data_IF_982464722597
#
_entry.id   IF_982464722597
#
_cell.length_a   1.000
_cell.length_b   1.000
_cell.length_c   1.000
_cell.angle_alpha   90.00
_cell.angle_beta   90.00
_cell.angle_gamma   90.00
#
_symmetry.space_group_name_H-M   'P 1'
#
loop_
_entity.id
_entity.type
_entity.pdbx_description
1 polymer ?
#
# COMPACT_ATOMS: atom_id res chain seq x y z
N UNK A 1 -35.28 30.91 28.98
CA UNK A 1 -35.51 30.28 29.64
C UNK A 1 -34.30 28.81 30.09
N UNK A 2 -33.33 28.89 30.57
CA UNK A 2 -33.31 29.00 32.12
C UNK A 2 -34.24 27.63 32.84
N UNK A 3 -32.62 26.76 33.32
CA UNK A 3 -33.03 26.04 34.62
C UNK A 3 -33.38 24.47 34.11
N UNK A 4 -32.06 23.48 34.52
CA UNK A 4 -31.62 23.86 35.94
C UNK A 4 -31.14 22.21 36.47
N UNK A 5 -29.66 22.22 37.11
CA UNK A 5 -28.82 21.51 37.75
C UNK A 5 -29.22 20.45 38.48
N UNK A 6 -29.03 19.16 38.80
CA UNK A 6 -29.09 18.64 39.85
C UNK A 6 -28.07 17.66 40.17
N UNK A 7 -26.86 18.11 40.98
CA UNK A 7 -25.91 17.14 41.84
C UNK A 7 -26.81 16.16 42.66
N UNK A 8 -26.57 15.07 42.52
CA UNK A 8 -26.43 13.98 44.31
C UNK A 8 -25.06 13.36 44.30
N UNK A 9 -24.24 13.70 45.26
CA UNK A 9 -23.21 12.86 46.31
C UNK A 9 -23.76 11.69 47.04
N UNK A 10 -22.97 10.66 46.99
CA UNK A 10 -23.39 9.83 48.16
C UNK A 10 -22.01 8.70 48.60
N UNK A 11 -21.57 8.74 49.62
CA UNK A 11 -20.01 8.29 49.47
C UNK A 11 -21.15 6.75 50.22
N UNK A 12 -20.67 5.91 50.63
CA UNK A 12 -20.35 4.84 51.92
C UNK A 12 -19.11 4.29 51.65
N UNK A 13 -18.27 4.19 53.15
CA UNK A 13 -17.23 3.30 53.60
C UNK A 13 -17.87 2.32 53.99
N UNK A 14 -17.73 1.09 53.70
CA UNK A 14 -17.25 0.11 54.86
C UNK A 14 -15.99 -0.62 55.57
N UNK A 15 -15.55 -0.91 56.24
CA UNK A 15 -14.29 -1.85 56.66
C UNK A 15 -14.80 -3.17 57.38
N UNK A 16 -14.07 -4.02 57.22
CA UNK A 16 -14.27 -5.16 58.12
C UNK A 16 -14.38 -6.57 57.57
N UNK A 17 -13.33 -7.46 57.48
CA UNK A 17 -12.77 -8.47 58.60
C UNK A 17 -11.97 -9.39 58.00
N UNK A 18 -11.03 -9.46 58.80
CA UNK A 18 -9.77 -10.89 58.69
C UNK A 18 -10.19 -11.77 59.02
N UNK A 19 -10.91 -13.13 58.51
CA UNK A 19 -10.54 -14.30 59.26
C UNK A 19 -9.40 -15.10 58.51
N UNK A 20 -8.33 -15.07 59.27
CA UNK A 20 -7.70 -16.15 59.52
C UNK A 20 -7.68 -17.89 59.74
N UNK A 21 -7.55 -18.88 58.98
CA UNK A 21 -7.39 -20.01 59.00
C UNK A 21 -7.68 -20.88 57.51
N UNK A 22 -6.58 -21.29 56.98
CA UNK A 22 -6.19 -22.76 56.39
C UNK A 22 -4.80 -22.77 55.96
N UNK A 23 -3.59 -23.06 56.57
CA UNK A 23 -2.49 -23.23 56.60
C UNK A 23 -2.81 -24.80 56.25
N UNK A 24 -2.97 -25.54 55.74
CA UNK A 24 -2.62 -26.98 55.58
C UNK A 24 -3.04 -28.09 54.36
N UNK A 25 -2.51 -27.81 53.09
CA UNK A 25 -2.84 -29.08 51.94
C UNK A 25 -2.48 -28.19 50.97
N UNK A 26 -0.81 -27.26 50.71
CA UNK A 26 -0.33 -27.13 49.38
C UNK A 26 0.77 -27.68 48.89
N UNK A 27 1.29 -28.95 49.74
CA UNK A 27 2.49 -29.65 49.28
C UNK A 27 2.66 -30.55 47.57
N UNK A 28 1.08 -31.06 47.38
CA UNK A 28 1.32 -32.46 46.85
C UNK A 28 0.53 -31.94 45.71
N UNK A 29 -0.23 -30.42 45.30
CA UNK A 29 -0.78 -29.79 44.03
C UNK A 29 0.34 -29.34 43.41
N UNK A 30 1.85 -28.75 43.77
CA UNK A 30 2.52 -28.10 42.89
C UNK A 30 3.70 -28.77 42.12
N UNK A 31 3.69 -30.61 42.47
CA UNK A 31 4.05 -31.06 42.10
C UNK A 31 3.72 -31.46 40.47
N UNK A 32 2.11 -31.88 40.15
CA UNK A 32 1.70 -32.28 39.20
C UNK A 32 1.47 -31.22 38.10
N UNK A 33 1.24 -29.90 38.72
CA UNK A 33 0.77 -28.99 37.97
C UNK A 33 2.41 -28.34 37.14
N UNK A 34 3.45 -28.50 37.93
CA UNK A 34 4.79 -28.14 36.98
C UNK A 34 5.18 -29.18 35.72
N UNK A 35 4.36 -30.44 35.98
CA UNK A 35 5.10 -31.36 35.15
C UNK A 35 3.74 -31.44 33.98
N UNK A 36 2.75 -30.94 34.51
CA UNK A 36 1.62 -30.90 32.94
C UNK A 36 1.98 -29.64 32.09
N UNK A 37 2.29 -28.34 33.03
CA UNK A 37 2.82 -27.12 32.02
C UNK A 37 4.50 -27.59 31.20
N UNK A 38 5.51 -28.57 32.02
CA UNK A 38 6.29 -28.56 31.13
C UNK A 38 6.27 -29.38 29.46
N UNK A 39 4.84 -30.56 29.87
CA UNK A 39 4.99 -31.07 28.61
C UNK A 39 4.06 -30.10 27.63
N UNK A 40 3.22 -29.53 27.86
CA UNK A 40 2.30 -28.56 27.47
C UNK A 40 3.20 -27.75 26.59
N UNK A 41 4.26 -26.87 27.25
CA UNK A 41 5.30 -26.52 27.00
C UNK A 41 6.58 -26.95 25.62
N UNK A 42 6.36 -28.02 25.72
CA UNK A 42 7.31 -28.90 24.82
C UNK A 42 6.48 -29.55 23.21
N UNK A 43 5.42 -29.47 23.69
CA UNK A 43 4.34 -29.84 22.71
C UNK A 43 3.97 -28.34 21.73
N UNK A 44 4.24 -27.50 22.29
CA UNK A 44 4.48 -25.98 21.91
C UNK A 44 5.50 -25.04 20.91
N UNK A 45 6.47 -26.27 21.26
CA UNK A 45 7.86 -25.76 20.61
C UNK A 45 8.07 -26.76 19.22
N UNK A 46 7.24 -27.34 19.20
CA UNK A 46 7.40 -28.53 18.02
C UNK A 46 6.27 -28.18 16.60
N UNK A 47 5.35 -27.23 16.97
CA UNK A 47 4.45 -26.14 15.94
C UNK A 47 5.10 -25.34 15.01
N UNK A 48 6.44 -24.48 15.09
CA UNK A 48 6.68 -23.52 14.72
C UNK A 48 8.11 -23.78 14.04
N UNK A 49 8.14 -24.91 13.55
CA UNK A 49 9.14 -24.81 12.13
C UNK A 49 8.50 -24.44 11.10
N UNK A 50 7.91 -23.06 10.97
CA UNK A 50 7.88 -22.54 9.91
C UNK A 50 9.03 -22.33 9.42
N UNK A 51 9.60 -23.00 8.38
CA UNK A 51 10.61 -22.49 7.23
C UNK A 51 10.18 -20.85 6.88
N UNK A 52 11.27 -20.36 7.42
CA UNK A 52 11.12 -18.75 7.45
C UNK A 52 11.72 -18.91 5.58
N UNK A 53 10.71 -18.69 4.94
CA UNK A 53 11.04 -18.36 3.44
C UNK A 53 11.05 -16.99 4.18
N UNK A 54 11.84 -16.46 2.85
CA UNK A 54 12.37 -15.12 3.02
C UNK A 54 11.68 -13.88 2.17
N UNK A 55 11.46 -12.82 2.23
CA UNK A 55 10.36 -12.15 1.59
C UNK A 55 11.13 -12.88 -0.06
N UNK A 56 11.95 -12.36 -0.41
CA UNK A 56 12.52 -12.92 -1.81
C UNK A 56 12.17 -14.09 -1.98
N UNK A 57 12.38 -15.24 -1.71
CA UNK A 57 12.09 -16.49 -1.87
C UNK A 57 10.31 -16.36 -2.40
N UNK A 58 9.70 -15.87 -1.41
CA UNK A 58 8.19 -15.53 -1.58
C UNK A 58 8.06 -14.74 -2.81
N UNK A 59 8.72 -13.67 -2.93
CA UNK A 59 8.39 -13.01 -4.23
C UNK A 59 8.49 -13.93 -5.59
N UNK A 60 9.45 -14.52 -5.76
CA UNK A 60 9.69 -15.51 -6.51
C UNK A 60 9.10 -16.60 -7.08
N UNK A 61 8.45 -17.36 -5.48
CA UNK A 61 7.77 -17.92 -5.98
C UNK A 61 6.55 -17.58 -6.86
N UNK A 62 5.67 -16.44 -6.11
CA UNK A 62 4.68 -15.91 -6.09
C UNK A 62 4.85 -14.99 -8.11
N UNK A 63 5.84 -14.67 -8.57
CA UNK A 63 6.18 -14.38 -9.54
C UNK A 63 6.56 -15.51 -10.79
N UNK A 64 6.94 -16.95 -10.36
CA UNK A 64 6.97 -18.00 -11.24
C UNK A 64 5.45 -18.43 -11.30
N UNK A 65 4.54 -18.38 -10.53
CA UNK A 65 3.15 -18.51 -10.48
C UNK A 65 2.06 -17.94 -11.24
N UNK A 66 2.79 -16.44 -11.56
CA UNK A 66 2.20 -15.28 -12.14
C UNK A 66 2.47 -15.54 -13.70
N UNK A 67 3.54 -16.13 -13.78
CA UNK A 67 4.23 -16.14 -15.38
C UNK A 67 3.82 -17.35 -15.78
N UNK A 68 3.90 -18.42 -15.13
CA UNK A 68 2.85 -19.92 -15.75
C UNK A 68 3.78 -20.37 -16.88
N UNK A 69 3.18 -20.77 -17.60
CA UNK A 69 4.11 -21.35 -18.77
C UNK A 69 4.68 -20.73 -19.65
N UNK A 70 4.53 -18.97 -19.67
CA UNK A 70 5.22 -17.94 -20.41
C UNK A 70 6.36 -17.37 -19.78
N UNK A 71 7.34 -17.59 -19.34
CA UNK A 71 7.96 -17.32 -18.39
C UNK A 71 8.83 -16.21 -19.27
N UNK A 72 8.60 -14.65 -18.95
CA UNK A 72 9.45 -13.52 -19.53
C UNK A 72 10.94 -14.08 -19.26
N UNK A 73 11.88 -13.80 -19.73
CA UNK A 73 13.34 -13.89 -19.65
C UNK A 73 13.29 -13.04 -18.31
N UNK A 74 14.48 -13.63 -17.30
CA UNK A 74 14.55 -12.82 -16.57
C UNK A 74 15.25 -11.63 -15.99
N UNK A 75 16.06 -11.04 -17.36
CA UNK A 75 16.27 -9.73 -17.43
C UNK A 75 15.29 -8.43 -17.76
N UNK A 76 14.34 -9.27 -18.25
CA UNK A 76 13.16 -8.38 -18.80
C UNK A 76 12.01 -8.21 -17.44
N UNK A 77 12.23 -8.92 -16.04
CA UNK A 77 11.25 -8.27 -14.98
C UNK A 77 12.26 -7.31 -14.56
N UNK A 78 11.51 -5.92 -14.44
CA UNK A 78 12.09 -4.69 -14.02
C UNK A 78 11.70 -4.39 -12.21
N UNK A 79 10.50 -5.48 -11.53
CA UNK A 79 10.29 -4.85 -10.17
C UNK A 79 8.96 -6.44 -10.06
N UNK A 80 9.06 -6.82 -8.76
CA UNK A 80 7.77 -7.34 -8.39
C UNK A 80 7.38 -6.85 -6.92
N UNK A 81 6.19 -7.22 -6.66
CA UNK A 81 5.29 -6.71 -5.75
C UNK A 81 4.53 -7.80 -4.96
N UNK A 82 4.73 -8.51 -4.05
CA UNK A 82 3.93 -9.28 -3.38
C UNK A 82 3.11 -9.24 -2.10
N UNK A 83 2.01 -9.38 -1.63
CA UNK A 83 1.27 -8.78 -0.15
C UNK A 83 0.00 -9.62 0.10
N UNK A 84 -0.36 -10.03 1.16
CA UNK A 84 -1.06 -10.35 1.62
C UNK A 84 -2.53 -9.53 1.78
N UNK A 85 -4.02 -10.03 0.56
CA UNK A 85 -4.84 -9.43 0.64
C UNK A 85 -6.25 -9.94 1.81
N UNK A 86 -6.15 -9.24 3.08
CA UNK A 86 -7.10 -9.02 4.25
C UNK A 86 -8.11 -9.40 3.68
N UNK A 87 -8.49 -7.97 2.10
CA UNK A 87 -9.72 -7.37 2.26
C UNK A 87 -10.37 -8.33 0.97
N UNK A 88 -9.85 -8.78 0.44
CA UNK A 88 -10.53 -9.69 -0.74
C UNK A 88 -11.62 -10.92 -0.48
N UNK A 89 -12.66 -11.10 -1.35
CA UNK A 89 -13.49 -11.53 -0.96
C UNK A 89 -13.47 -13.06 -0.03
N UNK A 90 -13.86 -13.13 0.91
CA UNK A 90 -13.89 -14.20 1.92
C UNK A 90 -13.89 -15.68 1.20
N UNK A 91 -14.96 -15.73 0.16
CA UNK A 91 -15.25 -16.77 -0.06
C UNK A 91 -14.16 -18.29 -0.33
N UNK A 92 -13.17 -17.09 -0.76
CA UNK A 92 -11.89 -17.74 -2.00
C UNK A 92 -10.93 -18.26 -0.79
N UNK A 93 -10.87 -18.08 0.77
CA UNK A 93 -9.90 -18.26 1.80
C UNK A 93 -8.93 -17.08 1.92
N UNK A 94 -7.63 -17.64 2.54
CA UNK A 94 -6.79 -15.90 2.40
C UNK A 94 -5.88 -16.20 1.04
N UNK A 95 -5.95 -14.71 1.18
CA UNK A 95 -5.59 -14.36 -0.75
C UNK A 95 -4.30 -13.61 -0.52
N UNK A 96 -3.96 -13.43 -1.84
CA UNK A 96 -2.46 -12.69 -1.85
C UNK A 96 -3.45 -11.83 -3.63
N UNK A 97 -1.61 -11.29 -3.32
CA UNK A 97 -1.79 -10.53 -4.45
C UNK A 97 -0.40 -10.28 -5.08
N UNK A 98 -0.35 -10.57 -6.63
CA UNK A 98 0.71 -10.18 -6.96
C UNK A 98 1.03 -9.11 -8.20
N UNK A 99 1.93 -8.43 -8.09
CA UNK A 99 2.42 -7.45 -9.42
C UNK A 99 3.67 -7.73 -9.89
N UNK A 100 4.12 -7.72 -11.19
CA UNK A 100 5.11 -7.70 -12.04
C UNK A 100 5.55 -6.26 -13.09
N UNK A 101 6.44 -6.13 -13.09
CA UNK A 101 6.55 -5.05 -14.06
C UNK A 101 7.65 -5.71 -15.10
N UNK A 102 6.73 -6.44 -16.27
CA UNK A 102 7.93 -6.92 -17.22
C UNK A 102 8.22 -6.38 -18.55
N UNK A 103 9.84 -6.05 -18.69
CA UNK A 103 9.77 -5.45 -20.43
C UNK A 103 10.12 -6.29 -21.28
N UNK A 104 9.87 -6.78 -22.51
CA UNK A 104 10.00 -7.47 -23.42
C UNK A 104 11.11 -6.65 -24.25
N UNK A 105 12.14 -7.62 -24.55
CA UNK A 105 13.49 -7.04 -25.51
C UNK A 105 12.95 -6.11 -26.47
N UNK A 106 12.29 -6.71 -27.01
CA UNK A 106 11.87 -5.76 -28.35
C UNK A 106 11.13 -4.58 -28.01
N UNK A 107 10.38 -3.81 -27.03
CA UNK A 107 10.01 -3.20 -26.49
C UNK A 107 10.79 -2.01 -25.50
N UNK A 108 11.00 -1.22 -26.06
CA UNK A 108 11.94 0.15 -25.37
C UNK A 108 11.64 1.03 -24.55
N UNK A 109 10.61 1.21 -24.45
CA UNK A 109 9.55 2.07 -24.18
C UNK A 109 8.60 1.92 -23.01
N UNK A 110 7.51 0.84 -23.53
CA UNK A 110 6.88 0.52 -22.57
C UNK A 110 7.00 -1.02 -21.85
N UNK A 111 6.61 -0.97 -20.65
CA UNK A 111 6.77 -2.27 -20.10
C UNK A 111 5.06 -2.68 -19.67
N UNK A 112 4.85 -4.32 -19.70
CA UNK A 112 3.64 -5.15 -19.10
C UNK A 112 3.46 -4.70 -17.89
N UNK A 113 2.45 -4.24 -17.05
CA UNK A 113 2.11 -4.41 -15.86
C UNK A 113 1.14 -5.88 -15.49
N UNK A 114 1.60 -6.57 -15.12
CA UNK A 114 1.42 -8.34 -14.81
C UNK A 114 0.70 -7.93 -13.44
N UNK A 115 -0.15 -8.72 -13.08
CA UNK A 115 -0.84 -8.53 -11.83
C UNK A 115 -1.92 -9.82 -11.65
N UNK A 116 -1.67 -10.15 -10.70
CA UNK A 116 -2.69 -11.61 -10.28
C UNK A 116 -2.84 -11.67 -9.23
N UNK A 117 -4.75 -12.78 -8.79
CA UNK A 117 -4.66 -12.74 -7.19
C UNK A 117 -4.24 -14.53 -7.27
N UNK A 118 -3.80 -14.78 -5.98
CA UNK A 118 -3.33 -15.87 -5.60
C UNK A 118 -3.93 -16.92 -4.41
N UNK A 119 -3.43 -17.70 -3.89
CA UNK A 119 -4.07 -18.52 -3.05
C UNK A 119 -2.60 -19.37 -2.14
N UNK A 120 -2.39 -19.72 -1.29
CA UNK A 120 -1.52 -20.48 -0.79
C UNK A 120 -1.61 -22.08 -1.18
N UNK A 121 -0.82 -22.91 -1.35
CA UNK A 121 -0.62 -24.11 -1.83
C UNK A 121 0.47 -24.91 -1.19
N UNK A 122 -0.04 -25.45 -0.10
CA UNK A 122 1.41 -26.10 0.39
C UNK A 122 2.35 -24.92 1.00
N UNK A 123 3.63 -25.28 0.30
CA UNK A 123 4.91 -23.95 0.43
C UNK A 123 4.73 -22.92 -0.56
N UNK A 124 3.57 -23.21 -1.51
CA UNK A 124 3.63 -21.94 -3.06
C UNK A 124 2.56 -21.70 -2.93
N UNK A 125 2.47 -20.97 -4.34
CA UNK A 125 1.31 -20.38 -4.76
C UNK A 125 0.28 -20.94 -5.58
N UNK A 126 -0.80 -20.66 -5.85
CA UNK A 126 -1.42 -20.89 -7.09
C UNK A 126 -2.20 -20.20 -7.25
N UNK A 127 -2.16 -19.65 -8.73
CA UNK A 127 -2.81 -18.44 -9.31
C UNK A 127 -4.58 -18.93 -9.37
N UNK A 128 -4.84 -18.17 -9.10
CA UNK A 128 -6.55 -17.99 -9.23
C UNK A 128 -6.98 -17.15 -10.42
N UNK A 129 -6.15 -16.04 -10.83
CA UNK A 129 -6.63 -15.14 -11.96
C UNK A 129 -5.06 -14.34 -11.87
N UNK A 130 -5.32 -13.48 -13.52
CA UNK A 130 -4.67 -12.96 -13.65
C UNK A 130 -4.70 -11.50 -14.70
N UNK A 131 -4.45 -10.43 -14.69
CA UNK A 131 -4.44 -9.64 -15.82
C UNK A 131 -3.30 -9.08 -16.35
N UNK A 132 -2.87 -8.69 -17.46
CA UNK A 132 -1.96 -8.44 -18.88
C UNK A 132 -2.12 -7.16 -19.08
N UNK A 133 -3.39 -6.44 -19.40
CA UNK A 133 -3.48 -5.52 -20.06
C UNK A 133 -3.46 -3.77 -19.91
N UNK A 134 -2.23 -3.98 -18.46
CA UNK A 134 -1.93 -2.55 -18.21
C UNK A 134 -0.54 -2.38 -18.87
N UNK A 135 0.20 -1.18 -19.60
CA UNK A 135 0.57 -0.96 -20.01
C UNK A 135 1.08 0.20 -19.16
N UNK A 136 2.82 0.89 -18.57
CA UNK A 136 3.08 1.39 -18.18
C UNK A 136 4.57 1.87 -18.80
N UNK A 137 4.61 3.30 -19.23
CA UNK A 137 5.52 3.95 -19.37
C UNK A 137 6.99 3.93 -18.86
N UNK A 138 7.93 3.19 -19.49
CA UNK A 138 9.07 2.84 -18.89
C UNK A 138 10.46 3.61 -20.04
N UNK A 139 10.25 4.43 -20.08
CA UNK A 139 11.17 4.97 -21.32
C UNK A 139 12.65 4.77 -20.71
N UNK A 140 13.79 4.51 -21.89
CA UNK A 140 14.78 4.42 -20.84
C UNK A 140 15.96 5.49 -20.46
N UNK A 141 14.99 6.68 -20.37
CA UNK A 141 15.51 7.51 -19.07
C UNK A 141 15.27 7.30 -18.24
N UNK A 142 14.37 6.33 -18.02
CA UNK A 142 13.32 6.25 -16.75
C UNK A 142 14.37 5.21 -15.68
N UNK A 143 15.02 5.90 -14.88
CA UNK A 143 16.37 5.40 -14.01
C UNK A 143 16.16 4.06 -12.47
N UNK A 144 15.34 4.48 -12.71
CA UNK A 144 14.38 3.65 -11.49
C UNK A 144 12.71 3.88 -11.47
N UNK A 145 12.11 2.62 -11.40
CA UNK A 145 10.89 2.12 -11.16
C UNK A 145 10.82 1.63 -10.13
N UNK A 146 9.69 1.82 -9.31
CA UNK A 146 8.98 1.14 -8.50
C UNK A 146 7.60 0.60 -8.62
N UNK A 147 7.91 -0.82 -7.73
CA UNK A 147 6.41 -1.35 -8.10
C UNK A 147 5.61 -1.60 -6.51
N UNK A 148 4.88 -1.30 -6.07
CA UNK A 148 4.67 -1.86 -4.81
C UNK A 148 3.27 -2.11 -4.72
N UNK A 149 2.51 -3.10 -3.51
CA UNK A 149 1.38 -3.32 -3.35
C UNK A 149 -0.06 -2.46 -2.15
N UNK A 150 -0.99 -1.51 -2.92
CA UNK A 150 -1.87 -1.31 -1.71
C UNK A 150 -3.00 -2.07 -1.58
N UNK A 151 -2.65 -2.60 -0.83
CA UNK A 151 -3.84 -3.45 -0.04
C UNK A 151 -4.65 -3.19 1.29
N UNK A 152 -5.08 -1.42 0.99
CA UNK A 152 -5.75 -0.77 1.76
C UNK A 152 -7.10 -1.56 1.15
N UNK A 153 -8.45 -1.92 2.40
CA UNK A 153 -9.81 -1.82 1.70
C UNK A 153 -10.30 -0.57 0.98
N UNK A 154 -9.95 -0.45 -0.76
CA UNK A 154 -10.81 0.38 -1.56
C UNK A 154 -12.09 -0.52 -2.13
N UNK A 155 -12.89 0.02 -1.14
CA UNK A 155 -14.20 -0.39 -1.00
C UNK A 155 -15.22 0.16 -2.24
N UNK A 156 -14.69 -0.15 -2.97
CA UNK A 156 -15.72 0.20 -4.72
C UNK A 156 -16.94 -0.15 -4.72
N UNK A 157 -17.61 -1.06 -3.52
CA UNK A 157 -19.74 -1.16 -3.43
C UNK A 157 -19.49 -1.48 -2.20
N UNK A 158 -20.67 -1.71 -1.73
CA UNK A 158 -21.34 -2.47 -0.32
C UNK A 158 -20.64 -4.17 -0.41
N UNK A 159 -20.20 -4.77 -1.73
CA UNK A 159 -20.05 -5.87 -1.54
C UNK A 159 -18.19 -6.27 -2.15
N UNK A 160 -17.63 -5.43 -2.68
CA UNK A 160 -16.61 -5.34 -3.59
C UNK A 160 -15.62 -4.25 -3.07
N UNK A 161 -14.43 -4.88 -3.04
CA UNK A 161 -13.12 -4.51 -2.34
C UNK A 161 -12.14 -4.32 -3.67
N UNK A 162 -11.71 -3.15 -3.96
CA UNK A 162 -10.37 -3.03 -4.95
C UNK A 162 -9.40 -4.00 -3.97
N UNK A 163 -8.10 -3.85 -4.67
CA UNK A 163 -6.22 -3.37 -4.16
C UNK A 163 -5.96 -2.83 -4.99
N UNK A 164 -5.08 -1.86 -4.81
CA UNK A 164 -4.17 -1.24 -5.21
C UNK A 164 -2.93 -1.69 -5.78
N UNK A 165 -2.32 -1.29 -6.93
CA UNK A 165 -0.91 -1.12 -7.17
C UNK A 165 -0.27 -0.13 -7.66
N UNK A 166 0.19 0.31 -7.06
CA UNK A 166 1.31 1.61 -7.23
C UNK A 166 2.69 1.15 -7.82
N UNK A 167 2.89 2.06 -9.06
CA UNK A 167 3.54 1.81 -9.82
C UNK A 167 4.70 3.70 -9.64
N UNK A 168 5.70 3.75 -9.57
CA UNK A 168 6.19 4.98 -9.86
C UNK A 168 7.65 4.80 -10.64
N UNK A 169 8.02 5.82 -11.24
CA UNK A 169 8.87 6.48 -12.30
C UNK A 169 9.74 7.63 -12.23
N UNK A 170 10.99 7.66 -11.62
CA UNK A 170 12.35 8.98 -11.53
C UNK A 170 13.01 9.06 -12.91
N UNK A 171 12.53 9.93 -13.79
CA UNK A 171 13.46 10.46 -14.47
C UNK A 171 14.79 11.64 -13.75
N UNK A 172 15.54 11.88 -14.66
CA UNK A 172 16.84 12.86 -14.19
C UNK A 172 17.69 12.58 -15.03
N UNK A 173 17.88 14.68 -15.59
CA UNK A 173 18.85 14.47 -16.74
C UNK A 173 19.90 15.76 -15.80
N UNK A 174 20.62 16.22 -16.78
CA UNK A 174 21.80 17.62 -16.24
C UNK A 174 20.76 18.31 -15.42
N UNK A 175 19.78 19.11 -16.04
CA UNK A 175 18.95 20.45 -16.40
C UNK A 175 17.22 20.22 -15.01
N UNK A 176 17.15 18.60 -15.24
CA UNK A 176 15.59 18.77 -14.21
C UNK A 176 15.66 17.09 -13.78
N UNK A 177 14.88 17.08 -12.62
CA UNK A 177 14.13 15.30 -12.40
C UNK A 177 13.32 15.67 -12.26
N UNK A 178 12.29 14.46 -12.33
CA UNK A 178 11.37 14.31 -12.54
C UNK A 178 10.47 13.00 -11.48
N UNK A 179 9.32 13.19 -10.48
CA UNK A 179 8.93 11.82 -10.13
C UNK A 179 7.74 11.31 -10.39
N UNK A 180 7.44 10.49 -10.79
CA UNK A 180 5.39 10.20 -10.73
C UNK A 180 5.24 9.29 -10.09
N UNK A 181 4.16 8.67 -9.45
CA UNK A 181 3.39 7.62 -9.15
C UNK A 181 1.91 7.48 -9.49
N UNK A 182 2.01 6.44 -9.99
CA UNK A 182 0.78 6.20 -10.39
C UNK A 182 0.02 4.84 -9.47
N UNK A 183 -1.30 5.25 -8.93
CA UNK A 183 -2.16 4.13 -8.69
C UNK A 183 -3.17 3.09 -9.19
N UNK A 184 -2.82 2.05 -9.82
CA UNK A 184 -4.10 1.19 -10.38
C UNK A 184 -4.60 0.73 -9.82
N UNK A 185 -6.18 1.09 -9.67
CA UNK A 185 -6.98 -0.48 -8.92
C UNK A 185 -7.64 -1.49 -9.75
N UNK A 186 -7.48 -2.78 -9.31
CA UNK A 186 -7.90 -3.71 -9.40
C UNK A 186 -8.87 -4.74 -8.87
N UNK A 187 -10.24 -5.03 -9.46
CA UNK A 187 -10.95 -5.50 -9.02
C UNK A 187 -10.85 -7.53 -9.25
N UNK A 188 -11.26 -8.11 -8.84
CA UNK A 188 -11.21 -9.51 -8.38
C UNK A 188 -12.85 -10.45 -8.38
N UNK A 189 -13.33 -10.41 -9.00
CA UNK A 189 -14.59 -10.64 -9.60
C UNK A 189 -14.72 -12.33 -10.03
N UNK A 190 -15.66 -13.35 -10.27
CA UNK A 190 -16.07 -13.98 -10.75
C UNK A 190 -14.52 -14.94 -11.47
N UNK A 191 -13.51 -15.27 -11.08
CA UNK A 191 -12.44 -15.90 -10.88
C UNK A 191 -11.44 -14.99 -12.03
N UNK A 192 -11.69 -13.35 -12.30
CA UNK A 192 -11.25 -12.29 -12.88
C UNK A 192 -10.69 -11.06 -12.67
N UNK A 193 -9.28 -11.07 -12.37
CA UNK A 193 -8.69 -9.64 -12.45
C UNK A 193 -8.98 -8.61 -13.66
N UNK A 194 -9.37 -7.59 -13.11
CA UNK A 194 -9.92 -6.64 -14.20
C UNK A 194 -9.29 -5.07 -13.12
N UNK A 195 -8.44 -4.28 -14.35
CA UNK A 195 -8.12 -2.98 -13.64
C UNK A 195 -9.76 -2.04 -14.18
N UNK A 196 -9.82 -1.28 -13.37
CA UNK A 196 -10.70 -0.59 -12.84
C UNK A 196 -10.65 0.93 -13.19
N UNK A 197 -9.82 1.37 -12.65
CA UNK A 197 -9.27 2.69 -12.65
C UNK A 197 -8.24 3.18 -12.59
N UNK A 198 -7.11 4.09 -12.90
CA UNK A 198 -6.05 4.56 -12.55
C UNK A 198 -5.83 5.70 -12.18
N UNK A 199 -5.05 5.85 -11.56
CA UNK A 199 -4.67 8.06 -11.03
C UNK A 199 -3.13 8.17 -10.48
N UNK A 200 -2.47 9.32 -11.53
CA UNK A 200 -1.89 10.11 -10.54
C UNK A 200 -1.81 10.43 -9.35
N UNK A 201 -1.14 10.02 -8.44
CA UNK A 201 -1.12 10.15 -7.07
C UNK A 201 0.04 10.82 -6.57
N UNK A 202 1.27 11.20 -7.20
CA UNK A 202 2.31 11.83 -6.62
C UNK A 202 2.99 12.29 -8.65
N UNK A 203 2.87 13.36 -8.34
CA UNK A 203 4.11 14.16 -9.33
C UNK A 203 4.97 15.37 -8.75
N UNK A 204 5.99 15.00 -8.94
CA UNK A 204 7.27 16.46 -9.05
C UNK A 204 8.54 16.33 -10.09
N UNK A 205 8.62 18.06 -10.28
CA UNK A 205 9.79 18.16 -10.81
C UNK A 205 10.17 19.18 -10.27
N UNK A 206 11.63 18.66 -10.38
CA UNK A 206 12.71 20.13 -9.85
C UNK A 206 13.85 19.83 -10.83
N UNK A 207 13.74 21.29 -10.98
CA UNK A 207 14.56 22.50 -12.06
C UNK A 207 16.05 22.53 -11.16
N UNK A 208 16.96 21.84 -12.02
CA UNK A 208 18.53 22.27 -11.13
C UNK A 208 19.32 23.08 -11.54
N UNK A 209 18.75 23.66 -12.84
CA UNK A 209 19.27 24.96 -13.55
C UNK A 209 18.80 26.09 -12.62
N UNK A 210 17.85 26.30 -12.49
CA UNK A 210 17.20 27.26 -11.24
C UNK A 210 17.43 27.21 -10.21
N UNK A 211 18.07 25.93 -9.52
CA UNK A 211 18.37 25.57 -8.23
C UNK A 211 19.70 26.44 -8.00
N UNK A 212 20.97 26.16 -8.98
CA UNK A 212 21.92 26.74 -9.39
C UNK A 212 22.15 28.11 -9.47
N UNK A 213 21.54 28.70 -10.60
CA UNK A 213 20.93 29.90 -10.46
C UNK A 213 20.81 30.60 -8.94
N UNK A 214 20.20 30.14 -8.44
CA UNK A 214 19.58 30.87 -6.90
C UNK A 214 20.64 30.37 -6.67
N UNK A 215 21.57 29.71 -6.03
CA UNK A 215 22.76 29.40 -5.27
C UNK A 215 24.05 30.59 -5.52
N UNK A 216 23.64 30.85 -6.96
CA UNK A 216 24.68 31.87 -7.41
C UNK A 216 24.87 32.89 -7.33
N UNK A 217 23.28 33.69 -7.49
CA UNK A 217 22.99 34.75 -6.96
C UNK A 217 23.38 34.72 -5.54
N UNK A 218 22.59 34.33 -4.65
CA UNK A 218 22.88 33.48 -2.95
C UNK A 218 23.91 33.59 -2.16
N UNK A 219 25.30 32.96 -3.23
CA UNK A 219 26.36 33.13 -2.78
C UNK A 219 27.43 34.28 -2.01
N UNK A 220 27.06 35.77 -3.14
CA UNK A 220 27.04 36.96 -3.38
C UNK A 220 26.69 37.65 -1.77
N UNK A 221 25.58 36.71 -1.27
CA UNK A 221 24.92 37.59 0.18
C UNK A 221 24.88 36.43 1.19
N UNK A 222 25.61 35.73 1.49
CA UNK A 222 26.05 34.84 2.35
C UNK A 222 26.96 35.63 3.33
N UNK A 223 25.65 36.24 4.70
CA UNK A 223 26.10 36.49 5.93
C UNK A 223 27.04 35.48 6.33
N UNK A 224 27.51 35.98 7.97
CA UNK A 224 28.54 35.10 8.54
C UNK A 224 27.90 33.55 8.54
N UNK A 225 29.11 32.58 8.37
CA UNK A 225 29.14 31.07 8.44
C UNK A 225 28.07 30.71 9.61
N UNK A 226 27.14 30.05 9.47
CA UNK A 226 26.01 30.00 10.69
C UNK A 226 24.84 29.86 10.11
N UNK A 227 24.82 30.89 8.93
CA UNK A 227 23.31 31.52 8.15
C UNK A 227 22.73 30.16 7.05
N UNK A 228 22.94 28.94 7.43
CA UNK A 228 22.69 28.24 5.97
C UNK A 228 21.49 28.01 6.11
N UNK A 229 20.92 28.75 4.85
CA UNK A 229 19.77 28.60 4.34
C UNK A 229 19.94 27.74 3.19
N UNK A 230 20.53 26.40 2.92
CA UNK A 230 20.43 25.37 1.78
C UNK A 230 19.12 25.43 1.28
N UNK A 231 17.84 25.10 1.95
CA UNK A 231 16.84 24.48 1.48
C UNK A 231 16.01 25.77 0.85
N UNK A 232 16.41 26.37 0.83
CA UNK A 232 15.38 27.64 -0.19
C UNK A 232 15.01 27.40 -1.63
N UNK A 233 16.46 27.45 -2.23
CA UNK A 233 16.95 27.18 -3.43
C UNK A 233 16.19 26.21 -4.14
N UNK A 234 16.35 24.73 -3.70
CA UNK A 234 15.46 23.80 -3.70
C UNK A 234 14.18 23.76 -3.52
N UNK A 235 13.64 24.26 -2.29
CA UNK A 235 12.26 24.83 -2.37
C UNK A 235 11.14 25.37 -3.48
N UNK A 236 12.30 26.57 -4.17
CA UNK A 236 11.52 27.67 -4.66
C UNK A 236 11.66 26.91 -6.06
N UNK A 237 12.44 25.59 -6.05
CA UNK A 237 12.58 25.36 -7.81
C UNK A 237 11.75 23.23 -7.74
N UNK A 238 11.82 23.65 -6.31
CA UNK A 238 10.72 21.99 -6.57
C UNK A 238 9.17 22.64 -7.00
N UNK A 239 8.50 21.57 -7.69
CA UNK A 239 6.84 21.43 -7.77
C UNK A 239 6.82 19.83 -7.74
N UNK A 240 5.94 19.80 -6.46
CA UNK A 240 5.15 18.74 -5.88
C UNK A 240 3.89 18.87 -5.65
N UNK A 241 3.35 17.69 -6.86
CA UNK A 241 1.69 17.63 -6.17
C UNK A 241 1.33 16.17 -6.11
N UNK A 242 0.52 16.02 -5.17
CA UNK A 242 -0.21 14.91 -4.21
C UNK A 242 -1.17 14.99 -4.44
N UNK A 243 -2.36 13.84 -4.81
CA UNK A 243 -3.38 13.69 -4.79
C UNK A 243 -3.92 12.27 -3.89
N UNK A 244 -5.22 12.67 -3.44
CA UNK A 244 -5.66 11.32 -2.33
C UNK A 244 -6.82 10.98 -2.96
N UNK A 245 -7.08 9.36 -3.19
CA UNK A 245 -7.86 8.99 -3.67
C UNK A 245 -8.90 8.90 -2.39
N UNK A 246 -10.42 8.88 -2.48
CA UNK A 246 -11.69 8.74 -1.38
C UNK A 246 -13.16 8.28 -2.18
N UNK A 247 -13.57 7.64 -1.72
CA UNK A 247 -14.89 7.24 -1.78
C UNK A 247 -15.91 8.11 -1.52
N UNK A 248 -16.98 8.32 -2.25
CA UNK A 248 -18.07 9.56 -2.01
C UNK A 248 -19.26 8.08 -1.27
N UNK A 249 -20.14 8.44 -0.58
CA UNK A 249 -20.96 8.11 -0.19
C UNK A 249 -22.70 7.83 -1.29
N UNK A 250 -22.15 8.30 -2.56
CA UNK A 250 -22.92 8.56 -3.37
C UNK A 250 -22.48 7.83 -4.65
N UNK A 251 -23.40 6.45 -4.67
CA UNK A 251 -23.31 5.74 -5.84
C UNK A 251 -24.14 5.88 -7.51
N UNK A 252 -23.01 4.95 -8.55
CA UNK A 252 -23.70 4.64 -9.45
C UNK A 252 -23.48 3.59 -10.18
N UNK A 253 -24.81 3.25 -10.26
CA UNK A 253 -25.26 1.52 -11.23
C UNK A 253 -24.51 0.82 -10.30
N UNK A 254 -24.58 1.10 -8.72
CA UNK A 254 -24.06 -0.25 -7.44
C UNK A 254 -22.91 0.36 -7.30
N UNK A 255 -22.37 0.91 -7.22
CA UNK A 255 -20.72 1.75 -6.58
C UNK A 255 -20.57 3.00 -6.55
N UNK A 256 -19.55 2.97 -5.56
CA UNK A 256 -19.62 4.32 -5.05
C UNK A 256 -18.56 5.34 -6.02
N UNK A 257 -19.31 6.40 -6.04
CA UNK A 257 -18.39 7.34 -6.81
C UNK A 257 -16.92 7.83 -6.20
N UNK A 258 -15.82 7.54 -7.04
CA UNK A 258 -14.61 8.09 -6.65
C UNK A 258 -13.91 9.53 -6.90
N UNK A 259 -13.48 10.17 -5.70
CA UNK A 259 -13.06 11.26 -5.75
C UNK A 259 -11.48 11.12 -5.71
N UNK A 260 -11.20 12.02 -6.48
CA UNK A 260 -9.26 12.50 -6.86
C UNK A 260 -9.18 13.98 -6.07
N UNK A 261 -8.79 14.31 -5.12
CA UNK A 261 -8.51 15.81 -4.98
C UNK A 261 -6.77 15.69 -4.30
N UNK A 262 -6.36 17.10 -4.84
CA UNK A 262 -5.18 17.04 -4.29
C UNK A 262 -5.02 17.35 -2.64
N UNK A 263 -4.02 16.97 -2.21
CA UNK A 263 -3.34 16.78 -0.66
C UNK A 263 -2.92 17.87 -0.43
N UNK A 264 -3.30 18.83 0.69
CA UNK A 264 -3.06 20.29 1.13
C UNK A 264 -3.93 21.55 0.84
N UNK A 265 -3.19 22.69 1.05
CA UNK A 265 -4.14 23.67 0.59
C UNK A 265 -3.31 24.53 -0.45
N UNK A 266 -2.21 24.19 -0.97
CA UNK A 266 -1.86 25.02 -2.25
C UNK A 266 -1.39 24.14 -3.27
N UNK A 267 -2.35 22.95 -3.44
CA UNK A 267 -2.56 21.81 -4.33
C UNK A 267 -2.56 22.76 -5.71
N UNK A 268 -1.83 22.54 -6.87
CA UNK A 268 -2.07 23.70 -8.31
C UNK A 268 -3.42 22.48 -8.67
N UNK A 269 -3.36 21.48 -8.26
CA UNK A 269 -4.27 20.16 -8.95
C UNK A 269 -6.03 20.58 -8.72
N UNK A 270 -6.67 19.87 -9.77
CA UNK A 270 -8.32 19.59 -9.86
C UNK A 270 -8.29 18.68 -8.95
N UNK A 271 -9.46 18.84 -8.40
CA UNK A 271 -10.45 17.90 -7.68
C UNK A 271 -11.41 16.83 -9.06
N UNK A 272 -11.29 15.76 -9.12
CA UNK A 272 -12.15 15.32 -10.02
C UNK A 272 -13.12 13.82 -9.67
N UNK A 273 -14.50 13.90 -9.93
CA UNK A 273 -15.26 12.42 -9.84
C UNK A 273 -15.40 11.74 -10.90
N UNK A 274 -15.09 10.56 -10.96
CA UNK A 274 -15.51 9.53 -11.84
C UNK A 274 -16.91 8.44 -11.20
N UNK A 275 -17.54 8.28 -12.13
CA UNK A 275 -18.65 7.35 -11.81
C UNK A 275 -18.72 5.73 -12.05
N UNK A 276 -19.22 5.15 -12.15
CA UNK A 276 -19.12 3.77 -12.59
C UNK A 276 -19.93 3.74 -13.61
N UNK A 277 -19.49 2.76 -14.82
CA UNK A 277 -20.09 2.07 -15.71
C UNK A 277 -21.25 1.06 -16.54
N UNK A 278 -20.62 0.27 -15.00
CA UNK A 278 -21.14 -1.32 -15.12
C UNK A 278 -19.64 -1.99 -15.14
N UNK A 279 -18.69 -1.71 -15.69
CA UNK A 279 -17.46 -2.51 -15.61
C UNK A 279 -16.39 -1.75 -14.81
N UNK A 280 -15.94 -0.13 -15.45
CA UNK A 280 -14.86 0.89 -15.01
C UNK A 280 -15.44 2.41 -14.49
N UNK A 281 -14.43 2.54 -13.78
CA UNK A 281 -14.88 4.17 -13.48
C UNK A 281 -14.61 4.92 -14.86
N UNK A 282 -15.57 6.12 -15.12
CA UNK A 282 -15.03 7.09 -15.88
C UNK A 282 -15.15 8.37 -16.27
N UNK A 283 -13.93 9.34 -16.10
CA UNK A 283 -12.79 8.16 -17.05
C UNK A 283 -12.52 7.73 -16.56
N UNK A 284 -11.27 6.20 -17.23
CA UNK A 284 -10.97 5.31 -16.46
C UNK A 284 -9.56 5.63 -15.46
N UNK A 285 -8.90 7.16 -16.17
CA UNK A 285 -8.11 7.61 -15.87
C UNK A 285 -8.01 8.91 -15.28
N UNK A 286 -7.12 9.22 -14.32
CA UNK A 286 -6.59 10.60 -13.67
C UNK A 286 -5.31 11.32 -14.46
N UNK A 287 -5.00 12.33 -14.79
CA UNK A 287 -3.90 12.36 -14.80
C UNK A 287 -3.21 14.01 -14.31
N UNK A 288 -4.00 14.17 -13.49
CA UNK A 288 -3.30 15.25 -12.92
C UNK A 288 -4.51 16.91 -13.55
N UNK A 289 -4.73 16.58 -14.90
CA UNK A 289 -5.29 18.24 -15.92
C UNK A 289 -6.96 18.44 -15.22
#
# INVERSE_FOLDING_TARGET
>A
MSIGMQEARGDDLSFGRRDSRARRSRKLDFCMQTVLTLVLALVAHCAFASSNVTDDEQQQAALHTLMGTDPAPADSVKGVALSPWAHGPSASGPLWVVAALVQRPTETVDAELWTGVLTRDGHGFRLLASDRSERVDTSPMLWSAFLAMDVIPYRISAQETAFGVLFGNNYTSTAHSDSTGILSLYRYRDGRVTPVFSALTDWSTYDKDGAAECEEKNDGKRGKPGDARPDSCDAENTTETHYVLSFSPHMTNGHYDLLVRPKGKAGAGKSARFTWNGNTYQPRRFTGD
#
